data_IF_091905952904
#
_entry.id   IF_091905952904
#
_cell.length_a   1.000
_cell.length_b   1.000
_cell.length_c   1.000
_cell.angle_alpha   90.00
_cell.angle_beta   90.00
_cell.angle_gamma   90.00
#
_symmetry.space_group_name_H-M   'P 1'
#
loop_
_entity.id
_entity.type
_entity.pdbx_description
1 polymer ?
#
# COMPACT_ATOMS: atom_id res chain seq x y z
N UNK A 1 3.03 -17.42 3.45
CA UNK A 1 3.72 -15.93 3.60
C UNK A 1 4.31 -15.49 2.32
N UNK A 2 3.61 -14.47 1.30
CA UNK A 2 3.86 -13.64 0.30
C UNK A 2 5.40 -13.27 0.73
N UNK A 3 6.82 -14.07 0.16
CA UNK A 3 7.60 -13.11 0.00
C UNK A 3 8.02 -11.89 0.11
N UNK A 4 8.62 -11.47 0.94
CA UNK A 4 9.20 -9.70 1.36
C UNK A 4 10.41 -9.37 1.59
N UNK A 5 11.28 -8.69 1.35
CA UNK A 5 12.48 -8.21 1.68
C UNK A 5 12.88 -7.06 2.55
N UNK A 6 13.84 -6.33 3.15
CA UNK A 6 14.19 -5.15 3.42
C UNK A 6 14.31 -4.40 2.40
N UNK A 7 13.88 -3.15 2.02
CA UNK A 7 14.71 -1.72 0.86
C UNK A 7 16.65 -1.99 1.24
N UNK A 8 16.92 -2.02 -0.01
CA UNK A 8 18.37 -1.38 -0.10
C UNK A 8 18.11 -0.39 -0.19
N UNK A 9 18.81 0.44 1.06
CA UNK A 9 18.99 2.07 0.89
C UNK A 9 19.70 2.83 -0.52
N UNK A 10 20.55 2.40 -0.87
CA UNK A 10 21.43 2.89 -1.96
C UNK A 10 20.56 2.61 -3.27
N UNK A 11 20.24 1.54 -3.72
CA UNK A 11 19.54 1.19 -4.97
C UNK A 11 17.70 1.84 -4.99
N UNK A 12 17.54 1.92 -4.01
CA UNK A 12 15.90 2.24 -3.78
C UNK A 12 15.85 3.77 -3.10
N UNK A 13 16.70 4.43 -2.88
CA UNK A 13 16.87 6.26 -2.01
C UNK A 13 15.81 6.72 -2.68
N UNK A 14 15.66 6.53 -4.46
CA UNK A 14 14.61 7.43 -4.31
C UNK A 14 12.97 6.88 -3.62
N UNK A 15 12.69 5.85 -3.12
CA UNK A 15 11.60 5.08 -2.80
C UNK A 15 11.37 6.01 -1.04
N UNK A 16 12.83 6.36 -0.55
CA UNK A 16 13.22 6.30 0.62
C UNK A 16 12.51 8.21 0.32
N UNK A 17 13.15 8.96 -0.52
CA UNK A 17 13.01 10.44 -0.41
C UNK A 17 11.37 10.46 -1.16
N UNK A 18 10.74 10.03 -2.05
CA UNK A 18 9.11 10.33 -2.26
C UNK A 18 8.36 10.18 -1.52
N UNK A 19 8.57 9.04 -0.68
CA UNK A 19 7.41 8.57 0.64
C UNK A 19 8.22 9.87 2.14
N UNK A 20 9.12 10.51 2.26
CA UNK A 20 9.61 11.07 2.90
C UNK A 20 8.56 12.60 2.09
N UNK A 21 8.60 12.82 1.06
CA UNK A 21 7.98 13.92 0.58
C UNK A 21 6.48 13.76 0.70
N UNK A 22 6.05 13.05 0.58
CA UNK A 22 4.19 12.38 0.77
C UNK A 22 4.02 12.77 1.93
N UNK A 23 5.07 12.07 2.59
CA UNK A 23 4.47 12.13 4.35
C UNK A 23 4.75 13.97 4.70
N UNK A 24 5.60 14.79 4.21
CA UNK A 24 5.58 16.43 4.60
C UNK A 24 4.68 16.67 3.91
N UNK A 25 3.15 16.25 2.89
CA UNK A 25 2.06 16.90 2.26
C UNK A 25 1.12 16.71 3.50
N UNK A 26 1.31 15.70 4.61
CA UNK A 26 0.13 15.56 5.48
C UNK A 26 0.24 16.46 6.70
N UNK A 27 -1.06 16.35 7.84
CA UNK A 27 -0.90 16.50 8.98
C UNK A 27 0.08 16.62 9.54
N UNK A 28 0.44 17.32 11.11
CA UNK A 28 1.39 16.82 11.57
C UNK A 28 1.85 15.78 12.34
N UNK A 29 0.19 15.34 12.84
CA UNK A 29 -0.20 13.95 13.38
C UNK A 29 -0.05 12.75 12.48
N UNK A 30 -0.37 12.62 11.14
CA UNK A 30 -0.62 11.56 10.29
C UNK A 30 1.37 11.48 9.69
N UNK A 31 2.25 12.60 9.38
CA UNK A 31 3.44 13.07 9.25
C UNK A 31 4.35 11.88 10.56
N UNK A 32 4.05 12.06 11.89
CA UNK A 32 4.48 11.81 12.71
C UNK A 32 4.28 10.31 13.55
N UNK A 33 2.96 9.84 12.91
CA UNK A 33 2.63 8.25 12.98
C UNK A 33 2.32 7.64 11.63
N UNK A 34 1.40 6.76 12.12
CA UNK A 34 0.88 5.68 11.35
C UNK A 34 2.04 4.78 10.38
N UNK A 35 1.42 3.48 9.71
CA UNK A 35 2.22 3.30 8.65
C UNK A 35 2.10 3.95 7.07
N UNK A 36 3.38 4.13 6.64
CA UNK A 36 3.35 4.59 5.19
C UNK A 36 3.43 4.10 4.31
N UNK A 37 2.89 3.67 3.22
CA UNK A 37 3.04 2.82 2.02
C UNK A 37 3.17 3.28 0.44
N UNK A 38 4.00 2.76 -0.52
CA UNK A 38 3.90 3.45 -2.22
C UNK A 38 4.15 2.52 -2.55
N UNK A 39 3.51 2.57 -3.70
CA UNK A 39 3.54 1.24 -4.53
C UNK A 39 4.24 2.04 -6.01
N UNK A 40 5.06 2.25 -6.65
CA UNK A 40 5.89 1.92 -8.24
C UNK A 40 4.63 1.11 -9.12
N UNK A 41 3.99 1.52 -9.68
CA UNK A 41 3.09 0.71 -10.78
C UNK A 41 3.97 0.90 -12.23
N UNK A 42 4.13 -0.28 -12.73
CA UNK A 42 3.98 -0.23 -14.52
C UNK A 42 3.11 -1.20 -14.88
N UNK A 43 2.39 -0.76 -14.71
CA UNK A 43 0.94 -1.64 -16.29
C UNK A 43 0.60 -0.24 -17.02
N UNK A 44 0.60 -1.10 -18.03
CA UNK A 44 0.36 0.01 -19.58
C UNK A 44 -1.11 0.57 -19.41
N UNK A 45 -2.20 -0.33 -18.51
CA UNK A 45 -3.42 0.42 -18.82
C UNK A 45 -3.65 0.55 -17.89
N UNK A 46 -2.86 1.41 -17.06
CA UNK A 46 -2.89 1.98 -15.79
C UNK A 46 -2.46 3.05 -15.76
N UNK A 47 -3.00 4.34 -15.95
CA UNK A 47 -2.17 5.86 -16.19
C UNK A 47 -1.54 6.44 -14.34
N UNK A 48 -1.98 6.08 -14.04
CA UNK A 48 -1.24 6.47 -12.38
C UNK A 48 0.25 5.72 -12.22
N UNK A 49 1.26 6.27 -11.85
CA UNK A 49 2.37 5.60 -11.66
C UNK A 49 2.64 5.11 -10.37
N UNK A 50 2.07 6.06 -9.15
CA UNK A 50 2.09 5.91 -7.79
C UNK A 50 0.45 5.73 -7.31
N UNK A 51 0.69 5.12 -6.24
CA UNK A 51 -0.14 4.84 -5.55
C UNK A 51 0.56 4.62 -3.70
N UNK A 52 -0.41 5.60 -3.05
CA UNK A 52 0.31 5.55 -1.55
C UNK A 52 -0.93 5.85 -0.66
N UNK A 53 -0.67 4.98 0.76
CA UNK A 53 -1.58 4.92 1.43
C UNK A 53 -0.49 5.26 3.00
N UNK A 54 -2.27 5.38 3.94
CA UNK A 54 -1.90 5.66 5.32
C UNK A 54 -2.44 4.56 6.45
N UNK A 55 -2.23 4.50 7.41
CA UNK A 55 -2.54 3.27 7.96
C UNK A 55 -3.95 4.05 8.91
N UNK A 56 -3.77 5.16 9.24
CA UNK A 56 -5.09 6.10 9.87
C UNK A 56 -6.01 6.67 9.25
N UNK A 57 -5.49 6.51 7.79
CA UNK A 57 -6.13 7.68 6.95
C UNK A 57 -7.58 6.44 6.19
N UNK A 58 -8.70 6.45 6.52
CA UNK A 58 -9.66 5.19 5.87
C UNK A 58 -10.35 6.03 4.97
N UNK A 59 -10.90 7.66 4.87
CA UNK A 59 -11.52 8.51 4.39
C UNK A 59 -10.51 9.90 3.95
N UNK A 60 -11.10 10.56 2.98
CA UNK A 60 -10.69 11.99 2.77
C UNK A 60 -11.21 12.78 3.65
N UNK A 61 -10.66 13.79 4.13
CA UNK A 61 -11.38 15.20 4.71
C UNK A 61 -11.01 16.15 4.13
N UNK A 62 -11.65 17.45 4.33
CA UNK A 62 -11.32 18.10 3.15
C UNK A 62 -10.11 18.65 3.55
N UNK A 63 -9.39 18.99 4.76
CA UNK A 63 -8.03 19.34 4.82
C UNK A 63 -7.25 18.15 3.78
N UNK A 64 -7.36 16.96 4.23
CA UNK A 64 -6.21 15.92 3.15
C UNK A 64 -6.56 16.48 1.63
N UNK A 65 -8.36 16.44 1.40
CA UNK A 65 -8.27 16.30 0.26
C UNK A 65 -7.27 17.71 -0.84
N UNK A 66 -6.94 18.93 -0.12
CA UNK A 66 -6.74 19.44 -0.31
C UNK A 66 -4.80 19.19 -0.31
N UNK A 67 -4.25 18.36 0.22
CA UNK A 67 -2.98 18.48 0.08
C UNK A 67 -2.34 16.91 -0.09
N UNK A 68 -3.35 16.14 -0.24
CA UNK A 68 -3.24 14.27 -1.07
C UNK A 68 -3.99 14.26 -1.61
N UNK A 69 -5.14 14.83 -2.39
CA UNK A 69 -6.26 14.05 -3.09
C UNK A 69 -6.03 12.24 -3.63
N UNK A 70 -5.32 11.98 -3.93
CA UNK A 70 -4.77 11.14 -4.31
C UNK A 70 -4.28 9.59 -3.28
N UNK A 71 -4.44 10.23 -2.33
CA UNK A 71 -4.15 9.00 -1.17
C UNK A 71 -5.28 7.69 -1.09
N UNK A 72 -4.80 6.54 -1.41
CA UNK A 72 -5.29 5.44 -1.42
C UNK A 72 -5.86 5.59 0.21
N UNK A 73 -7.54 5.13 0.04
CA UNK A 73 -8.22 4.95 1.32
C UNK A 73 -8.76 3.94 1.05
N UNK A 74 -9.93 3.45 1.99
CA UNK A 74 -9.97 2.56 2.50
C UNK A 74 -11.58 2.02 1.36
N UNK A 75 -10.85 1.22 0.68
CA UNK A 75 -12.12 1.35 -0.19
C UNK A 75 -13.74 0.26 0.43
N UNK A 76 -14.80 1.13 -0.02
CA UNK A 76 -16.29 0.43 -0.13
C UNK A 76 -16.45 -0.77 -0.46
N UNK A 77 -15.78 -0.96 -1.49
CA UNK A 77 -16.58 -2.40 -2.68
C UNK A 77 -14.76 -2.81 -2.73
N UNK A 78 -14.57 -3.80 -1.62
CA UNK A 78 -13.12 -4.63 -1.84
C UNK A 78 -12.76 -5.50 -2.78
N UNK A 79 -12.24 -5.51 -3.88
CA UNK A 79 -12.03 -7.11 -4.55
C UNK A 79 -11.66 -7.85 -3.89
N UNK A 80 -10.70 -7.77 -3.19
CA UNK A 80 -9.71 -8.65 -2.36
C UNK A 80 -10.16 -7.99 -0.51
N UNK A 81 -10.74 -8.60 0.31
CA UNK A 81 -11.42 -8.95 1.56
C UNK A 81 -10.05 -9.16 2.37
N UNK A 82 -10.29 -7.88 3.69
CA UNK A 82 -9.52 -7.68 4.90
C UNK A 82 -9.91 -9.19 5.48
N UNK A 83 -9.04 -10.00 5.93
CA UNK A 83 -9.42 -11.15 7.28
C UNK A 83 -8.46 -9.87 8.73
N UNK A 84 -9.01 -10.59 9.79
CA UNK A 84 -8.40 -10.77 11.00
C UNK A 84 -6.90 -10.55 10.85
N UNK A 85 -6.07 -9.83 11.43
CA UNK A 85 -4.83 -10.43 12.58
C UNK A 85 -4.32 -9.71 13.24
N UNK A 86 -3.32 -10.43 14.45
CA UNK A 86 -3.25 -9.68 15.68
C UNK A 86 -1.84 -8.63 15.40
N UNK A 87 -2.18 -6.94 16.25
CA UNK A 87 -1.61 -6.30 16.30
C UNK A 87 -0.17 -6.34 17.55
N UNK A 88 0.53 -5.52 17.54
CA UNK A 88 2.01 -5.99 18.39
C UNK A 88 1.26 -6.46 19.96
N UNK A 89 0.39 -5.81 20.16
CA UNK A 89 0.16 -6.82 21.72
C UNK A 89 -1.26 -7.76 21.51
N UNK A 90 -1.42 -8.60 20.51
CA UNK A 90 -1.86 -9.67 20.43
C UNK A 90 -3.46 -9.76 20.01
N UNK A 91 -3.89 -8.15 20.31
CA UNK A 91 -5.05 -8.14 19.58
C UNK A 91 -5.49 -8.20 18.03
N UNK A 92 -6.58 -9.16 18.02
CA UNK A 92 -7.07 -9.38 16.92
C UNK A 92 -8.64 -8.56 16.45
N UNK A 93 -8.00 -8.08 15.10
CA UNK A 93 -9.12 -7.11 14.41
C UNK A 93 -8.92 -6.68 12.50
N UNK A 94 -9.95 -6.53 12.29
CA UNK A 94 -9.90 -6.53 10.64
C UNK A 94 -9.10 -5.57 10.00
N UNK A 95 -8.04 -5.99 8.88
CA UNK A 95 -7.25 -5.23 8.62
C UNK A 95 -7.54 -4.46 7.40
N UNK A 96 -8.48 -3.85 7.39
CA UNK A 96 -9.40 -3.31 6.29
C UNK A 96 -8.74 -1.50 5.92
N UNK A 97 -7.85 -0.75 6.94
CA UNK A 97 -7.36 0.29 7.51
C UNK A 97 -5.93 0.09 6.80
N UNK A 98 -5.48 -1.05 6.54
CA UNK A 98 -3.94 -1.56 6.55
C UNK A 98 -3.25 -0.98 4.72
N UNK A 99 -2.40 -0.02 5.06
CA UNK A 99 -1.90 0.54 3.74
C UNK A 99 -1.42 -0.94 2.32
N UNK A 100 -0.66 -1.87 2.58
CA UNK A 100 -1.09 -2.12 1.43
C UNK A 100 -2.29 -3.35 0.82
N UNK A 101 -3.63 -3.35 1.79
CA UNK A 101 -4.89 -3.86 1.78
C UNK A 101 -5.68 -1.88 0.36
N UNK A 102 -5.27 -0.97 0.94
CA UNK A 102 -5.47 -0.23 0.09
C UNK A 102 -5.23 -0.23 -1.30
N UNK A 103 -3.49 0.13 -1.06
CA UNK A 103 -3.66 0.65 -2.55
C UNK A 103 -3.92 -0.73 -3.64
N UNK A 104 -3.32 -2.26 -3.01
CA UNK A 104 -3.74 -3.43 -4.10
C UNK A 104 -5.39 -2.85 -4.17
N UNK A 105 -5.76 -3.07 -3.41
CA UNK A 105 -7.97 -2.80 -4.18
C UNK A 105 -8.33 -1.64 -4.54
N UNK A 106 -7.45 -0.31 -4.69
CA UNK A 106 -7.45 0.56 -5.99
C UNK A 106 -6.90 0.24 -7.05
N UNK A 107 -5.96 -0.46 -7.17
CA UNK A 107 -5.34 -0.67 -8.76
C UNK A 107 -6.02 -1.99 -9.05
N UNK A 108 -6.48 -2.65 -8.26
CA UNK A 108 -7.58 -4.15 -8.55
C UNK A 108 -8.98 -3.42 -9.09
N UNK A 109 -9.83 -2.30 -8.52
CA UNK A 109 -10.46 -1.67 -8.48
C UNK A 109 -10.73 -1.08 -10.31
N UNK A 110 -8.61 -0.59 -10.86
CA UNK A 110 -8.75 -0.13 -11.86
C UNK A 110 -9.11 -0.84 -13.10
N UNK A 111 -7.86 -2.37 -12.60
CA UNK A 111 -7.66 -3.47 -13.63
C UNK A 111 -9.07 -4.16 -13.69
N UNK A 112 -10.00 -4.17 -13.01
CA UNK A 112 -11.98 -4.88 -13.10
C UNK A 112 -11.48 -6.20 -13.35
N UNK A 113 -11.66 -6.65 -14.49
CA UNK A 113 -11.62 -8.41 -14.69
C UNK A 113 -10.58 -8.15 -15.82
N UNK A 114 -9.61 -7.19 -16.35
CA UNK A 114 -8.65 -7.22 -17.27
C UNK A 114 -7.38 -8.06 -16.61
N UNK A 115 -7.81 -9.23 -15.91
CA UNK A 115 -6.96 -10.55 -15.70
C UNK A 115 -5.26 -10.40 -16.40
N UNK A 116 -5.61 -10.66 -17.81
CA UNK A 116 -4.42 -10.63 -18.81
C UNK A 116 -3.36 -9.74 -18.89
N UNK A 117 -3.63 -8.95 -17.87
CA UNK A 117 -2.39 -7.41 -18.31
C UNK A 117 -1.42 -7.78 -17.21
N UNK A 118 -0.46 -7.36 -18.02
CA UNK A 118 1.15 -7.78 -18.27
C UNK A 118 1.55 -5.75 -17.18
N UNK A 119 2.42 -6.50 -16.22
CA UNK A 119 3.45 -5.50 -15.66
C UNK A 119 3.99 -5.61 -14.26
N UNK A 120 4.62 -4.61 -13.60
CA UNK A 120 4.96 -4.37 -12.37
C UNK A 120 4.39 -3.82 -11.25
N UNK A 121 4.63 -4.15 -10.46
CA UNK A 121 4.23 -3.44 -9.51
C UNK A 121 5.32 -3.80 -7.95
N UNK A 122 6.07 -2.63 -7.60
CA UNK A 122 6.89 -2.54 -6.40
C UNK A 122 6.23 -1.58 -5.31
N UNK A 123 5.60 -2.20 -4.34
CA UNK A 123 4.86 -1.99 -3.10
C UNK A 123 6.31 -2.24 -2.16
N UNK A 124 6.35 -0.74 -1.46
CA UNK A 124 6.93 -0.55 -0.36
C UNK A 124 6.03 0.13 0.46
N UNK A 125 6.41 -1.07 1.57
CA UNK A 125 5.73 -0.21 3.27
C UNK A 125 6.76 -0.23 4.41
N UNK A 126 6.53 0.51 5.55
CA UNK A 126 7.77 0.59 6.74
C UNK A 126 7.59 -0.34 7.62
N UNK A 127 6.77 -0.81 7.40
CA UNK A 127 6.44 -1.49 8.32
C UNK A 127 6.54 -3.44 7.99
N UNK A 128 6.61 -4.94 8.06
CA UNK A 128 6.33 -5.45 7.14
C UNK A 128 5.10 -6.19 7.01
N UNK A 129 4.16 -6.85 6.53
CA UNK A 129 3.42 -7.35 5.83
C UNK A 129 2.67 -7.97 7.19
N UNK A 130 1.30 -7.88 7.76
CA UNK A 130 0.51 -8.59 8.80
C UNK A 130 0.07 -10.32 7.50
N UNK A 131 -0.36 -11.24 8.42
CA UNK A 131 -1.13 -12.07 7.78
C UNK A 131 -1.91 -11.67 6.89
N UNK A 132 -2.81 -11.05 7.05
CA UNK A 132 -4.20 -10.41 6.50
C UNK A 132 -3.49 -9.71 4.89
N UNK A 133 -2.74 -8.77 4.99
CA UNK A 133 -1.92 -8.05 3.67
C UNK A 133 -1.61 -9.08 2.71
N UNK A 134 -0.84 -10.34 3.52
CA UNK A 134 -0.47 -11.32 3.42
C UNK A 134 -1.41 -12.01 2.27
N UNK A 135 -2.51 -12.36 2.88
CA UNK A 135 -3.43 -12.95 1.62
C UNK A 135 -4.07 -12.01 0.39
N UNK A 136 -4.16 -10.60 0.88
CA UNK A 136 -4.84 -9.63 -0.06
C UNK A 136 -3.52 -10.02 -1.16
N UNK A 137 -2.20 -9.69 -0.95
CA UNK A 137 -0.94 -9.62 -1.96
C UNK A 137 -1.00 -11.07 -2.59
N UNK A 138 -1.46 -12.00 -1.87
CA UNK A 138 -1.60 -13.43 -2.58
C UNK A 138 -3.24 -13.77 -3.52
N UNK A 139 -4.15 -13.34 -3.34
CA UNK A 139 -4.89 -12.93 -3.89
C UNK A 139 -5.16 -12.20 -5.14
N UNK A 140 -4.04 -11.05 -5.13
CA UNK A 140 -4.23 -10.05 -5.98
C UNK A 140 -3.16 -11.08 -7.16
N UNK A 141 -2.17 -11.27 -6.77
CA UNK A 141 -1.16 -12.35 -7.79
C UNK A 141 -1.95 -12.94 -8.16
N UNK A 142 -2.82 -13.92 -7.88
CA UNK A 142 -3.37 -14.90 -8.20
C UNK A 142 -4.53 -14.49 -9.20
N UNK A 143 -5.09 -13.32 -9.17
CA UNK A 143 -5.72 -12.83 -9.80
C UNK A 143 -5.58 -12.30 -10.83
N UNK A 144 -4.52 -11.24 -11.21
CA UNK A 144 -3.50 -10.97 -12.25
C UNK A 144 -2.21 -11.69 -12.09
N UNK A 145 -2.56 -12.74 -12.89
CA UNK A 145 -1.04 -13.36 -12.82
C UNK A 145 0.06 -13.00 -13.66
N UNK A 146 -0.10 -12.31 -14.45
CA UNK A 146 1.25 -11.64 -15.63
C UNK A 146 1.25 -10.16 -15.06
N UNK A 147 1.07 -10.28 -13.45
CA UNK A 147 1.56 -9.05 -12.89
C UNK A 147 2.42 -9.14 -11.91
N UNK A 148 3.49 -9.09 -11.64
CA UNK A 148 4.47 -9.16 -10.82
C UNK A 148 5.01 -8.06 -9.73
N UNK A 149 4.36 -8.76 -8.53
CA UNK A 149 4.38 -7.82 -7.49
C UNK A 149 5.54 -7.96 -6.41
N UNK A 150 6.26 -7.24 -6.42
CA UNK A 150 7.54 -7.00 -5.53
C UNK A 150 7.02 -6.40 -3.58
N UNK A 151 7.35 -7.13 -2.74
CA UNK A 151 7.08 -5.94 -1.85
C UNK A 151 8.42 -6.56 -0.85
N UNK A 152 8.81 -4.89 -0.43
CA UNK A 152 10.13 -4.63 0.28
C UNK A 152 9.64 -3.60 1.48
N UNK A 153 10.41 -3.68 2.77
CA UNK A 153 9.56 -3.00 3.39
C UNK A 153 10.88 -2.53 4.10
N UNK A 154 10.42 -1.64 4.87
CA UNK A 154 11.42 -0.81 6.25
C UNK A 154 12.03 -1.40 7.36
N UNK A 155 11.66 -2.64 7.55
CA UNK A 155 12.28 -3.25 8.98
C UNK A 155 11.54 -2.57 10.08
N UNK A 156 10.13 -1.91 10.03
CA UNK A 156 9.77 -1.25 10.85
C UNK A 156 9.72 0.07 11.01
N UNK A 157 11.19 0.57 10.44
CA UNK A 157 11.25 1.99 10.89
C UNK A 157 10.59 3.00 10.01
N UNK A 158 9.72 3.62 10.33
CA UNK A 158 9.30 4.84 9.74
C UNK A 158 9.85 6.00 9.13
N UNK A 159 9.81 6.42 7.93
CA UNK A 159 10.54 7.51 7.35
C UNK A 159 9.80 8.90 8.20
N UNK A 160 10.49 9.89 8.61
CA UNK A 160 9.99 11.15 9.53
C UNK A 160 11.08 12.20 8.12
#
# INVERSE_FOLDING_TARGET
>A
MYPTRAIDPIKEAHIISKVKELRLLLTSDYKKSGNFALAEVNIATIKEKEFFAHSSIDELSPSLSERVPNISIQPTNPVFKATDAPNKEGVWYPRDSDTEYKILNQIASELKEKTETIGTIKLFTELDTCLSCNRVIAEFTAKYKNITVEVIHNNGNRIK
#
